data_IF_859836785832
#
_entry.id   IF_859836785832
#
_cell.length_a   1.000
_cell.length_b   1.000
_cell.length_c   1.000
_cell.angle_alpha   90.00
_cell.angle_beta   90.00
_cell.angle_gamma   90.00
#
_symmetry.space_group_name_H-M   'P 1'
#
loop_
_entity.id
_entity.type
_entity.pdbx_description
1 polymer ?
#
# COMPACT_ATOMS: atom_id res chain seq x y z
N UNK A 1 8.37 -8.00 -29.78
CA UNK A 1 7.71 -7.62 -28.72
C UNK A 1 7.63 -8.01 -27.32
N UNK A 2 8.26 -8.13 -26.63
CA UNK A 2 8.13 -8.47 -25.23
C UNK A 2 7.03 -7.86 -24.61
N UNK A 3 5.92 -8.66 -24.11
CA UNK A 3 4.61 -8.62 -23.61
C UNK A 3 4.70 -8.55 -21.99
N UNK A 4 4.56 -7.31 -21.91
CA UNK A 4 4.54 -6.57 -20.22
C UNK A 4 3.68 -7.82 -19.46
N UNK A 5 4.40 -8.06 -18.07
CA UNK A 5 3.41 -9.16 -17.19
C UNK A 5 2.08 -8.02 -16.89
N UNK A 6 2.23 -7.06 -16.90
CA UNK A 6 1.03 -6.14 -16.73
C UNK A 6 0.88 -5.42 -17.73
N UNK A 7 -0.42 -4.87 -18.29
CA UNK A 7 -0.62 -3.43 -19.22
C UNK A 7 0.34 -2.20 -18.09
N UNK A 8 -0.29 -1.73 -16.87
CA UNK A 8 0.15 -1.05 -16.11
C UNK A 8 0.01 -1.24 -14.55
N UNK A 9 0.46 -0.34 -13.76
CA UNK A 9 0.68 -0.66 -12.31
C UNK A 9 -0.62 -0.49 -12.03
N UNK A 10 -1.51 -0.02 -12.35
CA UNK A 10 -3.43 -0.41 -11.63
C UNK A 10 -3.62 -1.94 -11.83
N UNK A 11 -3.29 -2.54 -13.34
CA UNK A 11 -3.64 -3.99 -13.00
C UNK A 11 -3.30 -4.77 -11.88
N UNK A 12 -1.42 -4.25 -12.31
CA UNK A 12 -0.58 -5.08 -10.95
C UNK A 12 -1.71 -4.87 -9.88
N UNK A 13 -2.01 -3.87 -8.76
CA UNK A 13 -2.67 -3.40 -8.13
C UNK A 13 -3.92 -4.15 -7.73
N UNK A 14 -4.33 -4.09 -9.08
CA UNK A 14 -5.92 -5.04 -8.93
C UNK A 14 -5.71 -6.86 -8.93
N UNK A 15 -4.45 -7.43 -9.50
CA UNK A 15 -4.06 -8.67 -9.25
C UNK A 15 -3.99 -8.90 -7.91
N UNK A 16 -3.04 -7.93 -7.37
CA UNK A 16 -2.57 -8.08 -6.00
C UNK A 16 -3.76 -8.03 -5.04
N UNK A 17 -4.45 -7.52 -5.22
CA UNK A 17 -5.81 -7.32 -4.45
C UNK A 17 -6.54 -8.67 -4.33
N UNK A 18 -6.52 -9.31 -5.49
CA UNK A 18 -7.36 -10.88 -5.44
C UNK A 18 -6.97 -11.50 -4.46
N UNK A 19 -5.67 -11.19 -4.44
CA UNK A 19 -4.58 -12.36 -3.58
C UNK A 19 -4.88 -12.02 -2.18
N UNK A 20 -5.28 -10.48 -1.74
CA UNK A 20 -5.42 -10.11 -0.34
C UNK A 20 -6.58 -9.71 0.02
N UNK A 21 -7.58 -10.32 -0.51
CA UNK A 21 -8.99 -10.35 -0.61
C UNK A 21 -9.56 -11.36 0.84
N UNK A 22 -8.62 -11.73 1.78
CA UNK A 22 -9.06 -12.68 3.17
C UNK A 22 -8.56 -11.76 4.03
N UNK A 23 -7.57 -10.56 3.50
CA UNK A 23 -7.24 -9.61 4.92
C UNK A 23 -8.79 -8.55 5.22
N UNK A 24 -8.33 -8.68 6.79
CA UNK A 24 -9.19 -7.68 7.24
C UNK A 24 -9.29 -6.36 7.09
N UNK A 25 -10.29 -5.85 6.57
CA UNK A 25 -10.10 -4.27 6.14
C UNK A 25 -9.77 -3.10 7.36
N UNK A 26 -9.07 -3.56 8.62
CA UNK A 26 -8.75 -2.89 9.79
C UNK A 26 -7.07 -2.48 9.21
N UNK A 27 -6.67 -2.77 8.41
CA UNK A 27 -5.30 -2.29 7.75
C UNK A 27 -5.62 -1.22 7.19
N UNK A 28 -4.12 -0.75 7.49
CA UNK A 28 -3.69 0.53 6.82
C UNK A 28 -2.55 0.33 5.62
N UNK A 29 -3.07 0.48 4.28
CA UNK A 29 -2.04 0.41 3.05
C UNK A 29 -1.13 1.26 2.83
N UNK A 30 0.16 1.49 2.74
CA UNK A 30 0.92 2.14 2.52
C UNK A 30 2.14 2.04 1.56
N UNK A 31 1.93 2.94 0.38
CA UNK A 31 2.95 2.63 -0.59
C UNK A 31 4.28 3.29 0.08
N UNK A 32 5.13 2.07 -0.67
CA UNK A 32 6.45 2.66 -0.06
C UNK A 32 7.40 3.46 -0.78
N UNK A 33 6.76 3.77 -2.00
CA UNK A 33 7.28 4.86 -3.01
C UNK A 33 6.35 5.37 -4.12
N UNK A 34 6.46 6.35 -4.56
CA UNK A 34 5.47 7.23 -5.45
C UNK A 34 5.12 6.22 -6.13
N UNK A 35 6.07 5.72 -7.08
CA UNK A 35 5.48 4.65 -8.09
C UNK A 35 4.99 3.52 -8.14
N UNK A 36 4.75 3.32 -6.74
CA UNK A 36 3.53 2.20 -5.98
C UNK A 36 2.64 2.57 -5.71
N UNK A 37 1.75 3.56 -5.90
CA UNK A 37 0.92 4.71 -5.12
C UNK A 37 -0.23 3.72 -6.59
N UNK A 38 -0.16 3.68 -7.38
CA UNK A 38 -1.23 3.21 -8.08
C UNK A 38 -1.62 1.43 -7.79
N UNK A 39 -0.69 0.84 -7.77
CA UNK A 39 -0.57 -0.69 -6.98
C UNK A 39 -1.17 -0.13 -5.44
N UNK A 40 -0.57 0.49 -5.25
CA UNK A 40 -1.78 0.38 -3.65
C UNK A 40 -2.62 0.90 -3.69
N UNK A 41 -3.47 2.12 -4.49
CA UNK A 41 -4.87 2.92 -4.81
C UNK A 41 -5.54 1.57 -4.89
N UNK A 42 -5.34 0.48 -5.71
CA UNK A 42 -6.13 -0.42 -6.48
C UNK A 42 -6.37 -1.78 -4.83
N UNK A 43 -5.38 -1.66 -4.34
CA UNK A 43 -5.12 -2.91 -3.11
C UNK A 43 -6.06 -1.84 -1.71
N UNK A 44 -5.63 -0.86 -1.49
CA UNK A 44 -6.74 -0.11 -0.34
C UNK A 44 -7.73 0.02 -1.00
N UNK A 45 -8.70 0.52 -2.20
CA UNK A 45 -9.64 0.39 -2.63
C UNK A 45 -10.74 -0.78 -2.90
N UNK A 46 -9.51 -1.99 -3.14
CA UNK A 46 -10.56 -3.08 -3.01
C UNK A 46 -10.52 -3.99 -1.39
N UNK A 47 -9.57 -3.46 0.07
CA UNK A 47 -9.59 -3.73 1.39
C UNK A 47 -10.65 -3.08 2.11
N UNK A 48 -11.21 -2.15 0.86
CA UNK A 48 -11.98 -0.82 1.77
C UNK A 48 -11.14 -0.14 3.13
N UNK A 49 -9.85 0.07 3.15
CA UNK A 49 -8.56 0.54 3.22
C UNK A 49 -8.70 2.03 3.47
N UNK A 50 -7.30 2.52 4.48
CA UNK A 50 -7.42 3.88 4.62
C UNK A 50 -5.65 3.85 3.45
N UNK A 51 -5.72 4.22 2.33
CA UNK A 51 -4.01 4.63 2.00
C UNK A 51 -3.15 5.75 2.70
N UNK A 52 -2.25 5.56 1.85
CA UNK A 52 -0.96 6.31 2.20
C UNK A 52 0.30 5.95 1.86
N UNK A 53 1.20 7.23 1.76
CA UNK A 53 2.57 6.59 1.65
C UNK A 53 3.24 5.88 3.05
N UNK A 54 4.56 5.68 3.03
CA UNK A 54 5.31 5.79 4.35
C UNK A 54 5.88 7.16 5.10
N UNK A 55 5.56 7.47 6.39
CA UNK A 55 5.60 8.73 6.62
C UNK A 55 6.78 9.19 6.63
N UNK A 56 6.52 10.38 5.69
CA UNK A 56 8.01 11.00 5.11
C UNK A 56 8.05 11.24 3.82
N UNK A 57 7.62 10.16 2.89
CA UNK A 57 7.94 9.92 1.60
C UNK A 57 6.02 10.55 1.69
N UNK A 58 5.05 10.09 1.82
CA UNK A 58 3.80 10.99 1.69
C UNK A 58 3.72 12.43 1.92
N UNK A 59 4.41 13.17 2.85
CA UNK A 59 4.50 14.57 3.12
C UNK A 59 5.24 15.09 1.76
N UNK A 60 6.29 14.55 0.74
CA UNK A 60 7.07 15.00 -0.37
C UNK A 60 6.14 14.59 -1.38
N UNK A 61 5.02 13.86 -1.35
CA UNK A 61 4.34 13.68 -2.39
C UNK A 61 2.77 14.73 -2.19
N UNK A 62 2.40 15.20 -1.40
CA UNK A 62 0.80 15.77 -1.17
C UNK A 62 0.97 17.31 -0.27
N UNK A 63 2.58 17.50 0.29
CA UNK A 63 2.97 18.61 1.25
C UNK A 63 2.33 18.17 2.81
N UNK A 64 1.04 18.44 3.47
CA UNK A 64 1.10 18.24 4.77
C UNK A 64 -0.11 17.41 4.77
N UNK A 65 0.47 15.49 5.39
CA UNK A 65 -0.46 14.46 5.02
C UNK A 65 -1.53 15.02 5.91
N UNK A 66 -3.26 14.45 6.01
CA UNK A 66 -3.59 14.16 7.27
C UNK A 66 -3.04 13.22 8.23
N UNK A 67 -3.37 13.66 9.27
CA UNK A 67 -3.03 12.54 10.53
C UNK A 67 -3.42 10.58 10.61
N UNK A 68 -2.20 10.09 10.36
CA UNK A 68 -2.03 8.80 10.36
C UNK A 68 -1.49 8.32 11.76
N UNK A 69 -2.88 7.44 12.44
CA UNK A 69 -2.39 7.11 13.24
C UNK A 69 -2.21 5.38 13.63
N UNK A 70 -0.98 5.09 13.24
CA UNK A 70 -0.76 3.48 13.27
C UNK A 70 -0.69 2.60 14.55
N UNK A 71 -0.64 3.06 15.52
CA UNK A 71 -0.92 2.53 16.79
C UNK A 71 -1.62 0.87 17.26
N UNK A 72 -1.87 0.38 17.28
CA UNK A 72 -1.99 -1.13 17.52
C UNK A 72 -2.46 -1.53 16.27
N UNK A 73 -2.47 -1.01 14.89
CA UNK A 73 -2.98 -1.24 13.54
C UNK A 73 -1.95 -2.30 12.98
N UNK A 74 -2.74 -2.82 12.04
CA UNK A 74 -1.86 -3.70 10.65
C UNK A 74 -1.68 -2.75 9.67
N UNK A 75 -0.52 -2.87 9.02
CA UNK A 75 0.08 -2.09 8.53
C UNK A 75 0.10 -2.96 7.31
N UNK A 76 -0.47 -2.47 5.92
CA UNK A 76 -0.28 -3.63 4.44
C UNK A 76 1.31 -2.28 3.53
N UNK A 77 2.15 -2.77 3.55
CA UNK A 77 3.50 -2.14 2.92
C UNK A 77 3.33 -2.66 1.60
N UNK A 78 2.46 -1.84 0.80
CA UNK A 78 2.57 -2.21 -0.78
C UNK A 78 3.74 -1.52 -2.06
N UNK A 79 4.59 -2.29 -2.60
CA UNK A 79 4.88 -1.40 -3.53
C UNK A 79 5.24 -2.54 -4.87
N UNK A 80 5.22 -1.96 -6.24
CA UNK A 80 5.49 -2.70 -7.35
C UNK A 80 6.49 -3.66 -7.82
N UNK A 81 7.67 -4.15 -7.16
CA UNK A 81 8.43 -4.39 -7.19
C UNK A 81 9.67 -3.95 -7.57
N UNK A 82 10.01 -2.74 -7.19
CA UNK A 82 10.97 -1.61 -7.91
C UNK A 82 11.33 -1.02 -6.96
N UNK A 83 11.63 -1.14 -5.43
CA UNK A 83 11.82 -0.83 -4.30
C UNK A 83 13.23 -1.71 -3.82
N UNK A 84 14.48 -0.69 -3.53
CA UNK A 84 15.47 -2.14 -3.00
C UNK A 84 15.41 -2.26 -1.70
N UNK A 85 15.85 -3.27 -0.94
CA UNK A 85 15.36 -4.51 0.21
C UNK A 85 16.07 -3.14 1.27
N UNK A 86 16.91 -2.46 1.02
CA UNK A 86 17.33 -1.25 2.34
C UNK A 86 15.74 0.02 2.16
N UNK A 87 15.04 0.26 1.61
CA UNK A 87 13.83 1.21 1.28
C UNK A 87 12.24 0.09 2.22
N UNK A 88 12.49 -0.63 1.66
CA UNK A 88 11.63 -2.01 2.62
C UNK A 88 12.50 -1.78 4.25
N UNK A 89 13.65 -2.21 4.49
CA UNK A 89 13.44 -2.45 5.83
C UNK A 89 13.36 -0.84 6.56
N UNK A 90 13.68 -0.18 6.30
CA UNK A 90 13.71 1.69 6.78
C UNK A 90 12.04 2.16 6.60
N UNK A 91 11.34 1.41 5.70
CA UNK A 91 9.69 1.56 5.95
C UNK A 91 9.14 0.56 7.34
N UNK A 92 9.83 -0.72 7.21
CA UNK A 92 9.07 -1.45 8.15
C UNK A 92 9.50 -1.17 10.00
N UNK A 93 11.24 -0.55 9.98
CA UNK A 93 11.35 0.48 10.80
C UNK A 93 10.48 1.24 11.42
N UNK A 94 10.14 1.87 10.55
CA UNK A 94 9.95 3.35 10.97
C UNK A 94 8.23 3.07 10.86
N UNK A 95 7.07 2.30 10.04
CA UNK A 95 5.85 1.82 10.89
C UNK A 95 6.15 0.84 11.96
N UNK A 96 6.57 -0.10 12.61
CA UNK A 96 7.04 0.05 14.25
C UNK A 96 7.09 0.79 15.30
N UNK A 97 8.03 1.55 14.96
CA UNK A 97 8.88 3.07 15.73
C UNK A 97 6.94 3.16 15.95
N UNK A 98 6.10 3.95 15.13
CA UNK A 98 4.76 4.24 14.99
C UNK A 98 3.86 3.68 15.68
N UNK A 99 4.14 2.57 16.16
CA UNK A 99 3.28 1.92 17.24
C UNK A 99 2.49 0.80 16.16
N UNK A 100 2.81 0.19 14.76
CA UNK A 100 2.01 -0.96 14.11
C UNK A 100 2.50 -2.15 14.87
N UNK A 101 1.38 -3.34 15.01
CA UNK A 101 1.17 -4.04 15.59
C UNK A 101 1.57 -5.00 15.01
N UNK A 102 1.58 -4.97 13.56
CA UNK A 102 1.86 -5.84 12.43
C UNK A 102 1.85 -5.51 11.57
N UNK A 103 2.83 -5.88 10.26
CA UNK A 103 3.30 -5.46 9.23
C UNK A 103 3.74 -6.47 8.21
N UNK A 104 2.69 -6.19 6.72
CA UNK A 104 2.33 -6.73 5.55
C UNK A 104 3.49 -6.18 4.95
N UNK A 105 3.81 -7.02 4.03
CA UNK A 105 4.79 -6.92 2.65
C UNK A 105 3.29 -7.48 1.72
N UNK A 106 3.32 -6.62 0.66
CA UNK A 106 2.38 -6.69 -0.78
C UNK A 106 3.33 -6.61 -2.39
N UNK A 107 3.08 -7.34 -2.98
CA UNK A 107 3.86 -7.02 -4.38
C UNK A 107 2.99 -7.75 -5.29
N UNK A 108 2.75 -7.15 -6.91
CA UNK A 108 2.33 -7.87 -7.48
C UNK A 108 3.37 -8.51 -8.02
N UNK A 109 4.50 -8.22 -8.03
CA UNK A 109 5.88 -9.16 -8.61
C UNK A 109 7.10 -8.43 -7.77
N UNK A 110 8.21 -9.21 -7.18
CA UNK A 110 9.36 -8.58 -6.69
C UNK A 110 10.27 -9.78 -7.03
N UNK A 111 11.43 -9.00 -7.38
CA UNK A 111 13.15 -9.77 -7.26
C UNK A 111 13.27 -10.64 -5.93
N UNK A 112 13.87 -11.81 -6.26
CA UNK A 112 13.85 -12.56 -4.93
C UNK A 112 14.32 -12.31 -3.66
N UNK A 113 15.53 -10.76 -4.09
CA UNK A 113 16.44 -10.50 -3.08
C UNK A 113 15.39 -9.47 -2.22
N UNK A 114 14.36 -8.78 -3.06
CA UNK A 114 13.46 -7.89 -1.98
C UNK A 114 12.23 -8.97 -1.54
N UNK A 115 11.96 -10.21 -2.07
CA UNK A 115 11.72 -10.82 -1.30
C UNK A 115 12.42 -11.41 -0.04
N UNK A 116 13.72 -11.79 -0.03
CA UNK A 116 14.48 -12.48 1.16
C UNK A 116 14.70 -11.55 2.11
N UNK A 117 14.31 -9.88 1.88
CA UNK A 117 15.12 -9.22 2.44
C UNK A 117 13.28 -8.91 3.45
N UNK A 118 12.03 -8.91 2.55
CA UNK A 118 10.59 -9.10 3.22
C UNK A 118 10.67 -9.83 4.05
N UNK A 119 10.88 -11.23 3.86
CA UNK A 119 10.65 -12.73 4.69
C UNK A 119 11.75 -12.59 6.20
N UNK A 120 12.53 -11.68 6.28
CA UNK A 120 13.24 -11.29 7.47
C UNK A 120 12.86 -10.52 8.46
N UNK A 121 11.83 -9.56 7.65
CA UNK A 121 11.58 -8.09 8.67
C UNK A 121 10.13 -8.02 8.63
N UNK A 122 9.16 -8.54 8.15
CA UNK A 122 7.89 -8.63 8.08
C UNK A 122 7.17 -9.83 8.43
N UNK A 123 5.93 -9.41 9.03
CA UNK A 123 5.12 -10.87 9.61
C UNK A 123 4.90 -11.65 9.02
N UNK A 124 4.37 -10.96 7.71
CA UNK A 124 3.61 -11.58 6.25
C UNK A 124 3.74 -11.41 5.19
N UNK A 125 4.30 -12.05 4.07
CA UNK A 125 4.31 -11.51 2.86
C UNK A 125 3.17 -12.51 1.41
N UNK A 126 2.69 -10.93 0.76
CA UNK A 126 2.33 -11.92 -0.43
C UNK A 126 2.38 -11.54 -1.96
N UNK A 127 3.14 -12.44 -2.71
CA UNK A 127 3.77 -12.18 -4.22
C UNK A 127 2.62 -12.27 -4.82
N UNK A 128 2.00 -12.05 -5.78
CA UNK A 128 0.90 -12.05 -7.08
C UNK A 128 1.55 -12.85 -8.08
N UNK A 129 2.89 -12.36 -8.93
CA UNK A 129 3.29 -13.13 -9.82
C UNK A 129 4.87 -13.39 -9.50
N UNK A 130 5.97 -14.24 -9.72
CA UNK A 130 6.81 -14.56 -9.54
C UNK A 130 8.08 -14.07 -10.57
N UNK A 131 9.10 -13.35 -9.62
CA UNK A 131 10.05 -12.59 -10.64
C UNK A 131 10.07 -11.03 -10.74
N UNK A 132 10.61 -10.43 -11.24
CA UNK A 132 10.55 -9.08 -11.68
C UNK A 132 9.78 -8.22 -12.36
N UNK A 133 9.02 -7.41 -11.48
CA UNK A 133 8.25 -6.42 -12.23
C UNK A 133 8.39 -5.93 -13.82
N UNK A 134 7.53 -5.79 -14.76
CA UNK A 134 7.25 -5.59 -15.89
C UNK A 134 5.82 -5.18 -16.39
N UNK A 135 5.97 -3.97 -16.78
CA UNK A 135 4.88 -2.95 -17.58
C UNK A 135 5.01 -2.75 -18.90
N UNK A 136 3.78 -2.62 -19.20
CA UNK A 136 3.32 -2.16 -21.01
C UNK A 136 3.60 -0.64 -21.15
N UNK A 137 3.43 0.04 -20.56
CA UNK A 137 3.44 1.14 -20.17
C UNK A 137 4.36 1.30 -18.47
N UNK A 138 5.45 1.51 -18.44
CA UNK A 138 6.72 2.17 -17.38
C UNK A 138 6.92 3.48 -17.26
N UNK A 139 5.57 4.22 -17.66
CA UNK A 139 5.97 5.81 -17.10
C UNK A 139 6.15 5.95 -15.55
N UNK A 140 6.91 6.81 -14.76
CA UNK A 140 6.77 7.37 -13.86
C UNK A 140 5.85 7.76 -12.95
N UNK A 141 5.19 7.69 -11.93
CA UNK A 141 4.18 8.25 -11.50
C UNK A 141 4.14 9.61 -11.13
N UNK A 142 3.65 10.59 -11.74
CA UNK A 142 4.09 11.89 -12.06
C UNK A 142 3.86 12.26 -10.51
N UNK A 143 4.19 13.33 -9.39
CA UNK A 143 3.76 13.89 -8.79
C UNK A 143 2.54 14.41 -8.44
N UNK A 144 1.64 14.76 -9.08
CA UNK A 144 0.47 15.06 -9.42
C UNK A 144 -0.69 14.06 -9.34
N UNK A 145 -0.31 13.03 -10.13
CA UNK A 145 -1.50 11.68 -10.15
C UNK A 145 -1.01 11.27 -8.66
N UNK A 146 0.40 11.32 -7.61
CA UNK A 146 0.31 10.66 -6.60
C UNK A 146 -0.36 11.36 -5.65
N UNK A 147 -0.57 12.85 -5.59
CA UNK A 147 -1.69 13.28 -4.81
C UNK A 147 -2.53 13.43 -5.05
N UNK A 148 -3.59 13.62 -6.31
CA UNK A 148 -4.69 12.84 -7.10
C UNK A 148 -5.09 11.88 -6.39
N UNK A 149 -4.01 10.35 -6.71
CA UNK A 149 -4.65 9.04 -5.97
C UNK A 149 -4.78 9.12 -4.29
N UNK A 150 -3.94 9.57 -3.87
CA UNK A 150 -3.60 9.96 -2.08
C UNK A 150 -5.16 10.43 -1.83
N UNK A 151 -5.64 11.44 -2.36
CA UNK A 151 -6.76 12.24 -2.45
C UNK A 151 -8.19 11.79 -2.16
N UNK A 152 -7.80 11.02 -3.86
CA UNK A 152 -9.61 10.24 -3.98
C UNK A 152 -9.37 9.03 -3.03
N UNK A 153 -8.21 8.45 -2.72
CA UNK A 153 -8.19 7.39 -1.65
C UNK A 153 -8.48 7.84 -0.60
N UNK A 154 -8.88 8.86 0.12
CA UNK A 154 -9.02 9.54 1.16
C UNK A 154 -10.33 9.84 1.43
N UNK A 155 -10.83 10.17 0.43
CA UNK A 155 -12.62 10.41 0.04
C UNK A 155 -12.87 9.22 -0.04
N UNK A 156 -12.43 7.96 -0.68
CA UNK A 156 -13.48 7.03 -1.11
C UNK A 156 -13.23 6.07 0.39
N UNK A 157 -12.38 6.03 1.53
CA UNK A 157 -12.03 5.74 2.75
C UNK A 157 -13.01 6.35 3.86
N UNK A 158 -13.17 7.38 3.69
CA UNK A 158 -14.34 8.37 4.44
C UNK A 158 -15.73 8.26 3.90
N UNK A 159 -16.12 8.03 3.17
CA UNK A 159 -17.89 7.54 2.48
C UNK A 159 -17.64 5.72 2.50
N UNK A 160 -16.51 5.29 3.27
CA UNK A 160 -16.68 3.94 3.21
C UNK A 160 -17.63 3.06 4.72
N UNK A 161 -18.36 2.10 3.98
CA UNK A 161 -19.39 1.67 4.97
C UNK A 161 -18.90 1.01 6.44
N UNK A 162 -17.24 1.36 6.86
CA UNK A 162 -17.08 1.54 8.08
C UNK A 162 -17.08 2.40 8.51
N UNK A 163 -17.16 3.55 7.96
CA UNK A 163 -17.61 5.40 8.79
C UNK A 163 -19.11 5.45 9.21
N UNK A 164 -19.87 4.72 8.06
CA UNK A 164 -21.21 4.57 8.52
C UNK A 164 -21.72 3.88 10.21
N UNK A 165 -21.19 2.84 10.30
CA UNK A 165 -20.97 1.84 11.14
C UNK A 165 -20.09 2.45 12.24
N UNK A 166 -19.85 3.73 12.19
CA UNK A 166 -19.14 4.23 13.70
C UNK A 166 -19.76 5.10 14.09
N UNK A 167 -20.67 6.00 13.45
CA UNK A 167 -21.85 7.31 12.89
C UNK A 167 -22.86 6.64 13.59
N UNK A 168 -23.07 5.68 13.88
CA UNK A 168 -24.10 5.11 14.63
C UNK A 168 -23.80 4.89 16.19
N UNK A 169 -22.67 4.66 16.42
CA UNK A 169 -22.19 4.10 17.86
C UNK A 169 -22.31 5.50 18.75
N UNK A 170 -22.71 6.43 18.43
CA UNK A 170 -23.12 6.99 19.54
C UNK A 170 -25.00 6.63 20.78
N UNK A 171 -24.92 5.67 21.60
CA UNK A 171 -25.48 5.51 22.48
C UNK A 171 -24.97 4.10 23.69
N UNK A 172 -24.42 5.24 24.81
CA UNK A 172 -25.06 5.23 26.00
C UNK A 172 -24.57 4.18 26.57
N UNK A 173 -23.25 4.37 28.01
CA UNK A 173 -23.50 4.19 29.33
C UNK A 173 -21.66 4.14 29.67
#
# INVERSE_FOLDING_TARGET
MSKGKFADRFEAGRRLAVLLDGLDGDVVVLALRRDALPVAFEVARALDARLDGVPGEARAWRGEPPALDLRGREVLLVDDGGADPEQLIAAVERVREMGARRVIAGFPAAPRELQEAAGRVVDEIHVAEPGLPSYVDDLPTPPEQAAELLERALELYAIGPRVEARAHGVHDT
#
